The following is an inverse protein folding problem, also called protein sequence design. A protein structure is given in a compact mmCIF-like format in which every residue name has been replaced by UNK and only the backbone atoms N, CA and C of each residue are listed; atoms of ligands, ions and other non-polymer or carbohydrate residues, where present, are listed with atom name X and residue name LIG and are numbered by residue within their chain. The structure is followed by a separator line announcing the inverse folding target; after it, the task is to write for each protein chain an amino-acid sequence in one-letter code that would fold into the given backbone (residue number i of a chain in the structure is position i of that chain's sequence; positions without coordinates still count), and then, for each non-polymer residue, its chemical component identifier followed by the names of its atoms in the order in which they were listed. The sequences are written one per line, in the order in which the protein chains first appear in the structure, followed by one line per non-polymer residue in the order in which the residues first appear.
data_IF_351542101470
#
_entry.id   IF_351542101470
#
_cell.length_a   1.000
_cell.length_b   1.000
_cell.length_c   1.000
_cell.angle_alpha   90.00
_cell.angle_beta   90.00
_cell.angle_gamma   90.00
#
_symmetry.space_group_name_H-M   'P 1'
#
loop_
_entity.id
_entity.type
_entity.pdbx_description
1 polymer ?
#
# COMPACT_ATOMS: atom_id res chain seq x y z
N UNK A 1 38.41 -30.44 -54.68
CA UNK A 1 37.17 -29.40 -54.50
C UNK A 1 36.95 -30.38 -53.05
N UNK A 2 37.25 -30.83 -51.77
CA UNK A 2 37.03 -30.85 -50.79
C UNK A 2 36.29 -30.45 -50.20
N UNK A 3 34.61 -30.68 -49.65
CA UNK A 3 34.22 -29.88 -48.92
C UNK A 3 34.29 -30.22 -47.53
N UNK A 4 34.42 -30.01 -46.49
CA UNK A 4 34.34 -30.19 -45.33
C UNK A 4 33.06 -29.61 -44.40
N UNK A 5 32.59 -30.58 -44.19
CA UNK A 5 30.99 -31.05 -43.43
C UNK A 5 31.36 -30.09 -41.46
N UNK A 6 31.06 -29.15 -41.15
CA UNK A 6 31.24 -28.27 -40.10
C UNK A 6 29.98 -28.98 -39.22
N UNK A 7 29.86 -29.84 -38.69
CA UNK A 7 28.59 -30.39 -37.54
C UNK A 7 28.39 -29.19 -36.48
N UNK A 8 28.03 -28.33 -36.76
CA UNK A 8 27.33 -27.80 -35.58
C UNK A 8 26.60 -28.70 -34.48
N UNK A 9 26.96 -28.32 -33.46
CA UNK A 9 26.69 -29.05 -32.26
C UNK A 9 25.50 -28.19 -31.20
N UNK A 10 24.23 -28.36 -31.57
CA UNK A 10 23.03 -28.03 -30.79
C UNK A 10 23.01 -28.61 -28.99
N UNK A 11 23.53 -26.77 -29.08
CA UNK A 11 23.71 -27.12 -27.29
C UNK A 11 22.01 -26.79 -26.55
N UNK A 12 21.72 -27.74 -25.72
CA UNK A 12 20.37 -27.76 -25.44
C UNK A 12 20.12 -26.30 -24.67
N UNK A 13 18.53 -26.05 -24.63
CA UNK A 13 18.03 -24.74 -23.89
C UNK A 13 18.19 -25.08 -22.62
N UNK A 14 18.59 -24.07 -21.82
CA UNK A 14 18.55 -23.97 -20.19
C UNK A 14 17.66 -24.58 -19.40
N UNK A 15 17.95 -24.94 -18.54
CA UNK A 15 17.00 -25.29 -17.20
C UNK A 15 15.79 -24.03 -17.00
N UNK A 16 15.23 -24.01 -17.25
CA UNK A 16 13.44 -23.76 -16.56
C UNK A 16 13.92 -23.62 -14.69
N UNK A 17 14.32 -22.35 -14.71
CA UNK A 17 14.72 -21.72 -13.30
C UNK A 17 13.37 -21.98 -12.24
N UNK A 18 12.65 -23.23 -12.20
CA UNK A 18 11.68 -23.06 -10.73
C UNK A 18 11.54 -22.14 -10.01
N UNK A 19 11.09 -21.16 -9.99
CA UNK A 19 10.89 -20.54 -9.07
C UNK A 19 10.22 -21.07 -7.43
N UNK A 20 10.92 -21.66 -6.66
CA UNK A 20 10.31 -22.10 -5.27
C UNK A 20 9.21 -21.65 -5.21
N UNK A 21 8.38 -21.54 -5.38
CA UNK A 21 6.69 -21.04 -4.50
C UNK A 21 7.23 -20.63 -2.98
N UNK A 22 7.16 -19.43 -2.75
CA UNK A 22 7.05 -18.78 -1.33
C UNK A 22 6.08 -20.18 -0.73
N UNK A 23 6.63 -21.06 0.25
CA UNK A 23 5.61 -21.75 0.98
C UNK A 23 4.56 -20.77 1.41
N UNK A 24 3.71 -21.40 1.56
CA UNK A 24 2.32 -20.59 2.29
C UNK A 24 2.55 -21.32 3.40
N UNK A 25 3.36 -20.34 4.09
CA UNK A 25 3.12 -20.70 5.89
C UNK A 25 1.65 -20.08 6.39
N UNK A 26 1.48 -22.34 6.73
CA UNK A 26 0.14 -22.51 7.31
C UNK A 26 0.21 -21.42 8.83
N UNK A 27 -0.66 -20.55 8.82
CA UNK A 27 0.02 -19.15 9.82
C UNK A 27 -1.44 -19.90 11.18
N UNK A 28 -1.72 -21.13 10.92
CA UNK A 28 -3.12 -21.59 12.01
C UNK A 28 -2.15 -22.13 13.14
N UNK A 29 -1.11 -22.46 13.53
CA UNK A 29 -0.55 -23.10 14.42
C UNK A 29 0.90 -22.76 14.81
N UNK A 30 1.63 -22.37 13.51
CA UNK A 30 3.02 -21.52 13.81
C UNK A 30 2.52 -19.48 14.22
N UNK A 31 1.77 -19.36 13.90
CA UNK A 31 1.38 -18.11 14.22
C UNK A 31 0.80 -17.51 15.59
N UNK A 32 0.59 -18.98 15.90
CA UNK A 32 0.39 -18.36 17.74
C UNK A 32 1.32 -18.92 18.51
N UNK A 33 2.47 -19.51 18.54
CA UNK A 33 4.15 -19.62 18.79
C UNK A 33 4.49 -18.11 18.37
N UNK A 34 4.49 -17.42 17.56
CA UNK A 34 5.81 -16.63 17.08
C UNK A 34 5.07 -14.90 17.05
N UNK A 35 4.10 -15.05 17.72
CA UNK A 35 3.54 -13.92 17.90
C UNK A 35 2.12 -13.28 17.01
N UNK A 36 2.79 -14.06 15.37
CA UNK A 36 2.60 -12.80 14.41
C UNK A 36 1.25 -12.64 13.74
N UNK A 37 0.17 -13.35 14.84
CA UNK A 37 -1.42 -13.42 15.32
C UNK A 37 -1.36 -11.66 14.69
N UNK A 38 -0.54 -10.64 15.86
CA UNK A 38 -0.63 -9.57 15.88
C UNK A 38 0.09 -9.01 14.83
N UNK A 39 0.53 -9.15 13.73
CA UNK A 39 1.14 -8.83 12.76
C UNK A 39 0.04 -8.67 11.48
N UNK A 40 -1.12 -9.64 12.05
CA UNK A 40 -2.75 -9.86 11.07
C UNK A 40 -3.11 -8.32 10.90
N UNK A 41 -3.03 -7.61 12.33
CA UNK A 41 -3.59 -6.30 12.56
C UNK A 41 -3.32 -4.82 12.04
N UNK A 42 -1.42 -5.25 11.46
CA UNK A 42 -0.61 -4.02 11.36
C UNK A 42 -1.06 -3.63 9.65
N UNK A 43 -2.11 -4.04 8.36
CA UNK A 43 -2.08 -3.51 7.45
C UNK A 43 -3.22 -2.49 7.45
N UNK A 44 -3.36 -0.86 6.77
CA UNK A 44 -4.22 -0.55 6.61
C UNK A 44 -5.14 -1.15 6.09
N UNK A 45 -6.37 -1.45 6.74
CA UNK A 45 -7.80 -2.00 5.79
C UNK A 45 -8.21 -0.87 4.72
N UNK A 46 -9.31 -1.33 3.75
CA UNK A 46 -9.86 -0.65 2.87
C UNK A 46 -10.66 0.23 3.97
N UNK A 47 -11.46 1.36 2.86
CA UNK A 47 -11.90 2.39 3.26
C UNK A 47 -13.18 2.02 3.70
N UNK A 48 -14.20 2.77 4.39
CA UNK A 48 -14.93 2.82 5.64
C UNK A 48 -15.40 1.16 6.16
N UNK A 49 -14.50 0.73 5.96
CA UNK A 49 -14.49 -0.63 6.98
C UNK A 49 -15.38 -0.01 8.38
N UNK A 50 -16.76 -0.54 8.85
CA UNK A 50 -16.92 -0.44 10.01
C UNK A 50 -16.26 -0.28 11.14
N UNK A 51 -15.94 -1.74 11.52
CA UNK A 51 -14.97 -1.83 12.94
C UNK A 51 -13.61 -2.88 12.71
N UNK A 52 -12.82 -2.77 13.15
CA UNK A 52 -11.42 -3.68 12.78
C UNK A 52 -11.88 -4.79 13.21
N UNK A 53 -12.41 -5.06 14.60
CA UNK A 53 -12.63 -6.41 15.05
C UNK A 53 -13.58 -7.27 14.60
N UNK A 54 -14.48 -7.01 14.08
CA UNK A 54 -16.06 -7.44 13.25
C UNK A 54 -15.25 -7.80 11.82
N UNK A 55 -14.78 -6.94 11.19
CA UNK A 55 -14.31 -6.97 10.01
C UNK A 55 -13.37 -8.42 10.04
N UNK A 56 -12.39 -8.29 11.17
CA UNK A 56 -11.28 -9.50 11.00
C UNK A 56 -11.93 -10.94 10.98
N UNK A 57 -13.30 -10.76 11.94
CA UNK A 57 -14.22 -12.06 12.32
C UNK A 57 -14.97 -12.62 10.88
N UNK A 58 -15.80 -11.21 10.60
CA UNK A 58 -16.56 -12.04 9.20
C UNK A 58 -15.76 -11.58 7.98
N UNK A 59 -14.66 -11.09 7.76
CA UNK A 59 -14.29 -11.24 6.71
C UNK A 59 -14.03 -12.41 5.76
N UNK A 60 -14.79 -12.96 4.70
CA UNK A 60 -14.23 -14.33 4.62
C UNK A 60 -13.09 -14.22 3.25
N UNK A 61 -12.26 -13.27 3.13
CA UNK A 61 -11.18 -13.39 2.22
C UNK A 61 -11.24 -13.84 0.74
N UNK A 62 -12.59 -13.27 0.46
CA UNK A 62 -12.87 -13.47 -1.29
C UNK A 62 -12.39 -12.97 -2.06
N UNK A 63 -11.40 -11.81 -1.83
CA UNK A 63 -10.82 -11.19 -2.72
C UNK A 63 -11.87 -10.28 -3.43
N UNK A 64 -13.28 -10.11 -3.27
CA UNK A 64 -13.95 -9.36 -4.26
C UNK A 64 -13.81 -7.96 -4.31
N UNK A 65 -13.43 -7.66 -3.47
CA UNK A 65 -12.97 -5.77 -2.76
C UNK A 65 -11.50 -5.70 -3.95
N UNK A 66 -10.73 -6.20 -3.66
CA UNK A 66 -9.32 -6.21 -4.45
C UNK A 66 -9.49 -6.49 -5.61
N UNK A 67 -10.15 -7.13 -6.43
CA UNK A 67 -10.67 -7.47 -7.73
C UNK A 67 -11.25 -6.11 -8.38
N UNK A 68 -12.27 -5.28 -7.92
CA UNK A 68 -12.90 -4.23 -7.68
C UNK A 68 -12.48 -2.60 -7.76
N UNK A 69 -11.03 -2.87 -7.62
CA UNK A 69 -10.23 -2.05 -6.93
C UNK A 69 -9.28 -1.66 -8.26
N UNK A 70 -10.13 -0.26 -9.53
CA UNK A 70 -8.89 0.22 -10.27
C UNK A 70 -8.45 0.81 -10.54
N UNK A 71 -7.62 0.86 -9.36
CA UNK A 71 -6.44 1.32 -9.06
C UNK A 71 -5.26 0.59 -7.93
N UNK A 72 -5.89 -0.25 -8.36
CA UNK A 72 -4.67 -1.87 -7.46
C UNK A 72 -4.63 -1.32 -6.11
N UNK A 73 -4.76 -0.28 -5.57
CA UNK A 73 -4.78 0.29 -4.41
C UNK A 73 -4.66 -1.12 -3.11
N UNK A 74 -5.80 -1.82 -3.39
CA UNK A 74 -6.38 -3.01 -2.37
C UNK A 74 -5.31 -3.94 -2.94
N UNK A 75 -4.66 -5.05 -2.10
CA UNK A 75 -3.71 -6.11 -2.15
C UNK A 75 -4.05 -7.03 -1.04
N UNK A 76 -3.54 -8.11 -0.81
CA UNK A 76 -3.78 -9.48 0.27
C UNK A 76 -2.73 -8.80 0.98
N UNK A 77 -2.77 -9.01 2.04
CA UNK A 77 -2.07 -8.32 3.07
C UNK A 77 -2.34 -9.70 4.03
N UNK A 78 -1.48 -9.34 5.21
CA UNK A 78 -1.38 -10.32 6.31
C UNK A 78 -2.83 -11.14 6.99
N UNK A 79 -2.54 -12.35 6.92
CA UNK A 79 -3.29 -13.18 7.08
C UNK A 79 -4.44 -13.11 5.97
N UNK A 80 -4.35 -12.43 4.76
CA UNK A 80 -4.76 -13.18 3.06
C UNK A 80 -6.25 -11.82 3.61
N UNK A 81 -6.10 -11.15 4.47
CA UNK A 81 -6.82 -10.02 4.75
C UNK A 81 -6.89 -9.30 3.29
N UNK A 82 -7.72 -8.04 2.86
CA UNK A 82 -7.56 -7.20 1.94
C UNK A 82 -6.46 -5.83 2.87
N UNK A 83 -5.76 -5.62 2.56
CA UNK A 83 -4.86 -4.32 3.20
C UNK A 83 -4.75 -3.08 1.73
N UNK A 84 -4.72 -2.08 2.29
CA UNK A 84 -4.29 -1.07 1.01
C UNK A 84 -2.71 -0.81 1.41
N UNK A 85 -1.90 -0.57 0.03
CA UNK A 85 -0.61 -0.15 -0.80
C UNK A 85 -0.77 1.04 -0.90
N UNK A 86 -0.26 2.26 -1.12
CA UNK A 86 -0.11 3.54 -1.75
C UNK A 86 1.28 3.47 -2.06
N UNK A 87 1.81 2.17 -2.44
CA UNK A 87 3.20 2.82 -3.36
C UNK A 87 2.85 2.51 -4.52
N UNK A 88 2.21 2.79 -5.43
CA UNK A 88 2.34 2.66 -6.81
C UNK A 88 0.83 3.68 -7.03
N UNK A 89 -0.25 3.67 -6.34
CA UNK A 89 -1.80 4.36 -6.91
C UNK A 89 -1.99 4.55 -5.30
N UNK A 90 -3.28 6.05 -5.83
CA UNK A 90 -3.97 6.43 -4.29
C UNK A 90 -5.07 5.59 -4.71
N UNK A 91 -5.96 6.03 -3.62
CA UNK A 91 -7.13 5.62 -3.21
C UNK A 91 -8.15 7.12 -4.23
N UNK A 92 -9.07 6.50 -4.82
CA UNK A 92 -10.02 7.68 -5.34
C UNK A 92 -11.17 7.68 -4.62
N UNK A 93 -12.08 7.03 -3.64
CA UNK A 93 -12.63 7.27 -3.09
C UNK A 93 -13.96 6.62 -4.09
N UNK A 94 -13.94 5.77 -4.53
CA UNK A 94 -14.52 5.60 -5.41
C UNK A 94 -16.08 4.71 -5.40
N UNK A 95 -15.82 3.84 -4.04
CA UNK A 95 -16.74 3.25 -3.37
C UNK A 95 -16.52 2.07 -3.95
N UNK A 96 -16.00 1.38 -5.14
CA UNK A 96 -16.26 -0.07 -5.69
C UNK A 96 -16.07 -0.76 -4.49
N UNK A 97 -14.73 -1.25 -3.68
CA UNK A 97 -14.51 -2.15 -2.89
C UNK A 97 -15.49 -2.74 -1.36
N UNK A 98 -16.52 -1.11 -1.32
CA UNK A 98 -17.72 -1.56 -0.54
C UNK A 98 -19.15 -2.10 -1.25
N UNK A 99 -19.06 -2.08 -2.08
CA UNK A 99 -20.26 -2.41 -3.28
C UNK A 99 -20.00 -3.62 -3.87
N UNK A 100 -18.88 -4.22 -3.94
CA UNK A 100 -18.40 -5.61 -4.16
C UNK A 100 -18.37 -6.64 -3.37
N UNK A 101 -18.06 -6.12 -1.54
CA UNK A 101 -18.48 -6.98 -0.55
C UNK A 101 -19.86 -7.71 -0.39
N UNK A 102 -19.92 -8.75 -0.78
CA UNK A 102 -20.68 -9.44 -0.46
C UNK A 102 -21.83 -9.69 1.21
N UNK A 103 -20.39 -8.90 2.33
CA UNK A 103 -20.78 -8.90 3.82
C UNK A 103 -21.17 -7.50 3.58
N UNK A 104 -21.83 -7.20 4.84
CA UNK A 104 -21.98 -5.87 5.01
C UNK A 104 -21.39 -5.31 6.07
N UNK A 105 -20.01 -5.29 5.57
CA UNK A 105 -18.49 -4.81 6.21
C UNK A 105 -18.26 -3.33 6.23
N UNK A 106 -18.63 -2.68 5.27
CA UNK A 106 -18.41 -1.16 5.30
C UNK A 106 -19.52 -0.32 5.62
N UNK A 107 -19.07 0.58 6.13
CA UNK A 107 -20.08 2.09 6.38
C UNK A 107 -20.75 2.56 5.11
N UNK A 108 -21.41 3.24 5.09
CA UNK A 108 -21.92 4.02 3.87
C UNK A 108 -21.04 5.47 3.40
N UNK A 109 -20.95 5.41 2.30
CA UNK A 109 -19.95 6.28 1.03
C UNK A 109 -19.88 8.01 2.25
N UNK A 110 -21.12 8.56 2.72
CA UNK A 110 -21.37 9.79 3.20
C UNK A 110 -20.28 9.78 4.39
N UNK A 111 -19.97 8.88 5.31
CA UNK A 111 -19.17 8.26 6.05
C UNK A 111 -17.44 8.65 5.90
N UNK A 112 -16.62 8.98 6.97
CA UNK A 112 -15.30 9.30 6.86
C UNK A 112 -14.85 8.10 6.38
N UNK A 113 -13.80 7.84 5.66
CA UNK A 113 -13.56 6.57 4.79
C UNK A 113 -12.66 5.81 5.90
N UNK A 114 -11.79 6.99 6.73
CA UNK A 114 -10.81 6.24 7.65
C UNK A 114 -10.22 7.06 8.29
N UNK A 115 -9.74 7.00 9.19
CA UNK A 115 -8.91 7.79 10.54
C UNK A 115 -7.37 7.43 10.69
N UNK A 116 -6.56 7.91 8.99
CA UNK A 116 -5.29 7.70 8.93
C UNK A 116 -4.68 9.27 9.08
N UNK A 117 -3.24 9.01 10.08
CA UNK A 117 -2.16 10.26 9.49
C UNK A 117 -1.18 9.70 8.65
N UNK A 118 -0.84 10.83 8.17
CA UNK A 118 0.93 10.74 7.35
C UNK A 118 1.88 11.22 8.00
N UNK A 119 3.04 10.89 7.97
CA UNK A 119 4.27 11.06 8.33
C UNK A 119 5.50 11.23 7.43
N UNK A 120 6.17 12.22 7.36
CA UNK A 120 7.20 12.77 6.09
C UNK A 120 8.30 12.57 7.19
N UNK A 121 9.11 11.26 7.19
CA UNK A 121 10.39 10.45 7.33
C UNK A 121 11.19 11.48 7.10
N UNK A 122 12.54 11.17 7.87
CA UNK A 122 14.04 11.99 7.59
C UNK A 122 14.76 11.28 5.75
N UNK A 123 14.28 10.31 5.47
CA UNK A 123 14.53 10.23 4.11
C UNK A 123 14.15 11.20 3.19
N UNK A 124 13.19 12.13 3.65
CA UNK A 124 13.25 13.07 2.63
C UNK A 124 13.84 14.02 1.87
N UNK A 125 13.86 14.13 0.31
CA UNK A 125 14.87 15.23 -0.28
C UNK A 125 14.77 16.38 0.19
N UNK A 126 13.94 16.99 0.52
CA UNK A 126 13.69 18.28 1.30
C UNK A 126 14.23 18.54 2.33
N UNK A 127 14.46 17.54 3.52
CA UNK A 127 15.04 17.67 4.52
C UNK A 127 16.41 17.51 4.51
N UNK A 128 17.32 16.77 2.98
CA UNK A 128 18.60 17.09 2.56
C UNK A 128 18.61 17.85 1.76
N UNK A 129 18.16 18.97 2.07
CA UNK A 129 18.40 20.37 1.05
C UNK A 129 18.76 20.12 -0.52
N UNK A 130 17.82 18.48 -0.92
CA UNK A 130 17.68 18.52 -2.36
C UNK A 130 15.74 19.02 -2.74
N UNK A 131 15.76 20.03 -3.71
CA UNK A 131 14.63 20.55 -3.79
C UNK A 131 13.72 19.51 -5.08
N UNK A 132 12.42 19.32 -3.99
CA UNK A 132 11.77 18.21 -4.05
C UNK A 132 10.60 18.82 -3.51
N UNK A 133 9.21 18.62 -4.35
CA UNK A 133 7.41 19.18 -4.36
C UNK A 133 6.71 18.16 -5.08
N UNK A 134 7.08 16.77 -4.95
CA UNK A 134 6.03 16.05 -5.76
C UNK A 134 4.86 15.76 -5.16
N UNK A 135 5.06 15.74 -3.38
CA UNK A 135 4.24 15.38 -2.60
C UNK A 135 3.10 16.42 -2.66
N UNK A 136 3.64 17.41 -2.41
CA UNK A 136 2.36 18.59 -2.37
C UNK A 136 1.78 18.67 -3.95
N UNK A 137 2.32 18.86 -4.90
CA UNK A 137 1.87 19.24 -6.32
C UNK A 137 0.43 17.37 -6.59
N UNK A 138 1.05 16.60 -6.00
CA UNK A 138 -0.11 14.84 -5.90
C UNK A 138 -1.40 15.59 -5.02
N UNK A 139 -0.66 16.50 -4.09
CA UNK A 139 -1.86 16.41 -3.38
C UNK A 139 -3.43 17.53 -3.67
N UNK A 140 -4.24 16.87 -3.76
CA UNK A 140 -5.68 17.49 -4.03
C UNK A 140 -5.98 18.38 -3.08
N UNK A 141 -5.85 17.89 -1.92
CA UNK A 141 -7.00 18.70 -0.91
C UNK A 141 -5.94 19.69 -0.46
N UNK A 142 -4.72 19.95 -0.62
CA UNK A 142 -3.21 21.05 -0.58
C UNK A 142 -2.91 20.76 1.15
N UNK A 143 -2.93 19.57 1.62
CA UNK A 143 -3.08 19.17 2.94
C UNK A 143 -1.45 19.14 3.51
N UNK A 144 -0.28 19.19 2.17
CA UNK A 144 1.46 19.46 2.42
C UNK A 144 1.46 20.96 1.66
N UNK A 145 1.82 21.52 2.47
CA UNK A 145 2.72 22.92 1.95
C UNK A 145 4.32 22.97 2.32
N UNK A 146 4.53 23.85 1.55
CA UNK A 146 6.33 23.79 1.55
C UNK A 146 6.01 25.09 2.49
N UNK A 147 7.36 25.27 3.18
CA UNK A 147 7.93 26.37 4.23
C UNK A 147 9.08 26.42 4.42
N UNK A 148 9.65 27.85 4.36
CA UNK A 148 11.05 28.27 4.48
C UNK A 148 11.66 27.64 5.76
N UNK A 149 12.77 27.65 5.77
CA UNK A 149 13.14 27.09 7.27
C UNK A 149 14.06 28.38 7.52
N UNK A 150 14.79 28.58 8.57
CA UNK A 150 15.42 29.78 8.79
C UNK A 150 17.10 29.12 8.03
N UNK A 151 17.43 28.20 7.63
CA UNK A 151 18.53 28.23 6.58
C UNK A 151 18.10 28.85 4.83
N UNK A 152 16.66 29.30 4.74
CA UNK A 152 16.39 29.34 3.40
C UNK A 152 15.93 27.98 2.73
N UNK A 153 15.65 27.03 3.47
CA UNK A 153 15.39 25.85 2.73
C UNK A 153 13.83 25.36 3.15
N UNK A 154 13.24 25.43 1.91
CA UNK A 154 11.50 24.98 2.17
C UNK A 154 11.70 23.71 2.56
N UNK A 155 10.65 23.13 3.59
CA UNK A 155 10.91 22.03 3.81
C UNK A 155 8.97 21.26 3.80
N UNK A 156 8.65 20.41 3.65
CA UNK A 156 7.40 20.57 3.73
C UNK A 156 6.51 20.21 4.84
N UNK A 157 5.12 20.65 5.14
CA UNK A 157 4.88 20.68 6.47
C UNK A 157 3.48 19.96 6.08
N UNK A 158 2.69 18.83 6.67
CA UNK A 158 1.73 18.04 6.74
C UNK A 158 0.54 18.31 7.10
N UNK A 159 -0.46 18.78 6.65
CA UNK A 159 -1.55 19.21 7.81
C UNK A 159 -2.98 17.99 8.05
N UNK A 160 -2.49 17.01 9.12
CA UNK A 160 -3.13 15.92 8.72
C UNK A 160 -4.96 16.19 9.12
N UNK A 161 -5.50 17.30 9.34
CA UNK A 161 -6.57 17.82 9.72
C UNK A 161 -7.14 17.88 7.98
N UNK A 162 -6.88 18.30 7.62
CA UNK A 162 -7.01 18.72 5.86
C UNK A 162 -6.88 17.48 5.09
N UNK A 163 -6.04 16.52 5.68
CA UNK A 163 -5.98 15.36 4.83
C UNK A 163 -7.27 14.29 4.30
N UNK A 164 -7.24 13.65 3.26
CA UNK A 164 -8.34 13.12 3.34
C UNK A 164 -7.99 11.54 3.34
N UNK A 165 -6.71 11.39 3.39
CA UNK A 165 -6.06 9.71 3.45
C UNK A 165 -5.94 8.97 2.12
N UNK A 166 -5.89 9.76 1.11
CA UNK A 166 -5.98 9.23 -0.55
C UNK A 166 -4.64 8.52 -0.89
N UNK A 167 -3.59 8.51 -0.45
CA UNK A 167 -1.88 8.66 -0.64
C UNK A 167 -1.45 8.43 -1.65
N UNK A 168 -1.49 9.82 -2.70
CA UNK A 168 -1.66 10.00 -3.67
C UNK A 168 0.46 10.51 -3.49
N UNK A 169 0.35 11.03 -2.14
CA UNK A 169 1.91 11.83 -1.45
C UNK A 169 2.83 10.81 -1.60
N UNK A 170 2.56 9.96 -1.17
CA UNK A 170 3.35 8.27 -0.95
C UNK A 170 3.35 7.86 -2.55
N UNK A 171 2.47 7.26 -3.45
CA UNK A 171 2.61 7.10 -4.72
C UNK A 171 3.82 7.77 -5.27
N UNK A 172 3.84 9.72 -4.82
CA UNK A 172 4.75 10.42 -5.73
C UNK A 172 5.70 10.01 -5.08
N UNK A 173 6.10 9.79 -3.78
CA UNK A 173 7.70 9.83 -3.00
C UNK A 173 8.42 9.11 -4.06
N UNK A 174 9.22 9.86 -4.38
CA UNK A 174 10.63 8.97 -5.27
C UNK A 174 11.16 8.46 -4.01
N UNK A 175 11.38 8.36 -2.52
CA UNK A 175 12.49 7.87 -1.71
C UNK A 175 11.36 7.01 -0.70
N UNK A 176 10.31 7.02 -0.91
CA UNK A 176 9.45 6.57 -0.22
C UNK A 176 8.95 6.94 1.52
N UNK A 177 9.51 7.96 1.68
CA UNK A 177 9.83 8.90 3.00
C UNK A 177 8.82 9.34 3.12
N UNK A 178 6.96 8.59 3.11
CA UNK A 178 6.08 9.00 3.29
C UNK A 178 5.45 8.04 3.74
N UNK A 179 5.21 7.44 5.16
CA UNK A 179 4.28 6.60 5.66
C UNK A 179 3.02 6.91 6.16
N UNK A 180 2.10 5.91 5.94
CA UNK A 180 0.36 6.00 6.80
C UNK A 180 0.61 4.95 7.62
N UNK A 181 -0.42 5.36 8.80
CA UNK A 181 -0.71 5.23 9.85
C UNK A 181 -2.32 5.10 10.52
N UNK A 182 -2.91 4.54 11.51
CA UNK A 182 -3.89 4.53 11.97
C UNK A 182 -3.74 5.73 13.27
N UNK A 183 -4.51 6.53 12.93
CA UNK A 183 -4.93 7.61 14.49
C UNK A 183 -4.56 6.71 15.44
N UNK A 184 -4.18 6.70 16.23
CA UNK A 184 -4.48 5.96 17.75
C UNK A 184 -4.78 7.04 18.81
N UNK A 185 -4.58 8.00 18.49
CA UNK A 185 -5.13 9.19 19.40
C UNK A 185 -6.79 8.53 20.58
N UNK A 186 -7.32 8.11 20.28
CA UNK A 186 -8.63 7.99 20.77
C UNK A 186 -8.76 6.78 21.96
#
# INVERSE_FOLDING_TARGET
VVVTRFLLSFTQPGERRLWKGDAMVDLSRRGILTGSWRSANRGIRPPWIMEASQFLSQCTRCDACIQACEHDVLQRGPGGYPSVNFQQNECTFCYACAQACPESLFSPRHTRAWDLIFTIGQACLAYQSVECRRCQDSCEPQAILFRPTLSGIYQPQLDNQNCNGCGACVASCPVSAITAEYNHAH
#
